data_IF_023537415855
#
_entry.id   IF_023537415855
#
_cell.length_a   1.000
_cell.length_b   1.000
_cell.length_c   1.000
_cell.angle_alpha   90.00
_cell.angle_beta   90.00
_cell.angle_gamma   90.00
#
_symmetry.space_group_name_H-M   'P 1'
#
loop_
_entity.id
_entity.type
_entity.pdbx_description
1 polymer ?
#
# COMPACT_ATOMS: atom_id res chain seq x y z
N UNK A 1 7.25 -17.14 17.00
CA UNK A 1 7.84 -16.33 15.74
C UNK A 1 9.48 -16.61 15.72
N UNK A 2 9.37 -17.45 14.99
CA UNK A 2 10.95 -18.57 14.83
C UNK A 2 11.93 -17.71 14.83
N UNK A 3 13.07 -17.37 15.57
CA UNK A 3 14.07 -17.39 15.45
C UNK A 3 14.95 -15.59 14.95
N UNK A 4 13.81 -15.12 14.06
CA UNK A 4 14.11 -13.69 13.56
C UNK A 4 13.27 -12.85 14.53
N UNK A 5 13.85 -11.61 14.92
CA UNK A 5 13.54 -10.64 15.91
C UNK A 5 12.65 -9.59 15.14
N UNK A 6 11.39 -9.22 15.41
CA UNK A 6 10.71 -8.52 15.10
C UNK A 6 10.30 -7.67 13.84
N UNK A 7 10.87 -7.02 14.57
CA UNK A 7 10.94 -5.40 13.63
C UNK A 7 12.02 -6.14 11.83
N UNK A 8 12.68 -7.38 12.03
CA UNK A 8 13.03 -7.79 10.58
C UNK A 8 12.12 -8.35 10.25
N UNK A 9 10.92 -8.97 10.59
CA UNK A 9 9.74 -9.54 9.53
C UNK A 9 9.63 -8.77 8.49
N UNK A 10 9.02 -9.53 7.56
CA UNK A 10 8.34 -8.60 6.23
C UNK A 10 6.98 -8.24 6.80
N UNK A 11 6.75 -7.06 6.75
CA UNK A 11 5.29 -7.02 6.13
C UNK A 11 5.01 -6.22 4.94
N UNK A 12 4.16 -6.64 3.87
CA UNK A 12 3.95 -6.24 2.68
C UNK A 12 5.51 -6.53 1.53
N UNK A 13 6.17 -7.77 2.17
CA UNK A 13 7.23 -7.21 1.32
C UNK A 13 8.57 -6.49 1.73
N UNK A 14 8.46 -5.63 2.73
CA UNK A 14 9.06 -4.80 3.47
C UNK A 14 9.67 -5.47 4.82
N UNK A 15 10.65 -4.92 5.68
CA UNK A 15 10.90 -5.43 7.15
C UNK A 15 10.01 -3.85 7.52
N UNK A 16 9.42 -4.50 9.13
CA UNK A 16 8.71 -4.09 9.72
C UNK A 16 9.37 -2.54 10.38
N UNK A 17 10.80 -2.98 10.89
CA UNK A 17 11.47 -1.24 10.81
C UNK A 17 11.41 -0.21 9.67
N UNK A 18 11.38 -0.74 8.65
CA UNK A 18 11.23 0.51 7.16
C UNK A 18 10.62 1.30 7.27
N UNK A 19 9.25 0.67 7.89
CA UNK A 19 8.09 1.39 7.95
C UNK A 19 7.97 2.78 8.26
N UNK A 20 8.51 2.86 9.55
CA UNK A 20 8.73 3.80 10.24
C UNK A 20 9.92 4.62 9.57
N UNK A 21 10.76 4.58 9.50
CA UNK A 21 11.80 4.79 8.83
C UNK A 21 12.16 5.80 7.20
N UNK A 22 11.37 4.60 6.59
CA UNK A 22 10.59 5.82 5.17
C UNK A 22 9.44 6.80 5.45
N UNK A 23 8.72 6.76 6.75
CA UNK A 23 8.23 7.76 6.90
C UNK A 23 8.87 9.27 7.47
N UNK A 24 9.77 8.72 8.48
CA UNK A 24 10.48 9.25 8.90
C UNK A 24 11.40 10.22 7.48
N UNK A 25 12.11 10.01 6.87
CA UNK A 25 12.72 10.13 5.41
C UNK A 25 12.14 11.64 4.73
N UNK A 26 10.85 10.98 4.97
CA UNK A 26 10.08 12.19 3.93
C UNK A 26 10.18 13.12 4.53
N UNK A 27 10.39 13.47 5.92
CA UNK A 27 10.84 14.79 6.62
C UNK A 27 12.47 15.22 6.64
N UNK A 28 13.60 14.79 5.37
CA UNK A 28 14.23 15.58 5.11
C UNK A 28 14.37 16.99 5.52
N UNK A 29 13.47 17.46 4.34
CA UNK A 29 13.60 19.22 4.97
C UNK A 29 12.51 19.72 5.67
N UNK A 30 12.31 18.92 6.73
CA UNK A 30 11.91 19.60 7.89
C UNK A 30 12.88 19.51 9.15
N UNK A 31 14.35 19.06 8.64
CA UNK A 31 14.35 18.94 9.84
C UNK A 31 15.51 17.80 10.25
N UNK A 32 14.87 16.38 9.22
CA UNK A 32 15.42 14.82 9.80
C UNK A 32 16.62 14.71 9.00
N UNK A 33 17.92 14.44 9.57
CA UNK A 33 18.99 14.59 8.79
C UNK A 33 19.43 13.16 8.75
N UNK A 34 19.94 11.95 10.06
CA UNK A 34 20.32 11.28 9.59
C UNK A 34 19.06 10.21 10.07
N UNK A 35 19.02 8.67 9.79
CA UNK A 35 18.72 7.40 10.81
C UNK A 35 19.73 6.63 10.73
N UNK A 36 19.29 6.08 12.01
CA UNK A 36 20.74 4.96 12.66
C UNK A 36 19.59 3.87 12.87
N UNK A 37 19.73 2.88 12.75
CA UNK A 37 19.22 1.33 13.09
C UNK A 37 19.79 0.53 14.29
N UNK A 38 19.63 0.41 15.31
CA UNK A 38 20.33 -0.19 16.37
C UNK A 38 20.09 -1.19 16.18
N UNK A 39 20.81 -2.37 16.08
CA UNK A 39 20.97 -3.54 15.69
C UNK A 39 21.19 -4.60 17.13
N UNK A 40 20.47 -6.35 17.20
CA UNK A 40 21.02 -6.67 17.98
C UNK A 40 22.60 -7.68 17.93
N UNK A 41 23.47 -7.42 18.41
CA UNK A 41 24.89 -8.13 18.65
C UNK A 41 24.79 -8.80 18.06
N UNK A 42 24.44 -10.03 17.79
CA UNK A 42 24.49 -11.49 17.02
C UNK A 42 23.93 -11.14 15.77
N UNK A 43 22.90 -10.47 15.36
CA UNK A 43 22.00 -10.58 13.78
C UNK A 43 23.33 -9.76 12.84
N UNK A 44 23.11 -10.35 12.25
CA UNK A 44 23.85 -10.20 10.80
C UNK A 44 23.74 -8.66 9.89
N UNK A 45 24.60 -7.87 9.47
CA UNK A 45 23.88 -6.80 8.50
C UNK A 45 23.67 -7.22 7.13
N UNK A 46 24.26 -8.11 6.35
CA UNK A 46 23.95 -8.97 5.29
C UNK A 46 22.90 -8.95 5.38
N UNK A 47 21.61 -9.58 6.43
CA UNK A 47 20.18 -9.62 6.39
C UNK A 47 19.41 -8.40 6.37
N UNK A 48 20.24 -7.17 6.49
CA UNK A 48 19.67 -6.25 6.16
C UNK A 48 19.33 -5.44 5.24
N UNK A 49 17.79 -6.17 4.18
CA UNK A 49 17.49 -5.13 2.99
C UNK A 49 17.17 -3.59 3.71
N UNK A 50 18.35 -2.80 3.47
CA UNK A 50 17.57 -1.49 3.46
C UNK A 50 17.79 -0.93 1.76
N UNK A 51 17.04 0.11 1.90
CA UNK A 51 16.93 1.12 0.64
C UNK A 51 17.51 2.03 0.84
N UNK A 52 18.41 2.46 -0.13
CA UNK A 52 19.16 4.08 -0.19
C UNK A 52 17.96 4.69 0.17
N UNK A 53 18.48 5.74 1.84
CA UNK A 53 18.05 6.63 2.04
C UNK A 53 17.88 8.21 1.27
N UNK A 54 17.79 8.41 1.10
CA UNK A 54 18.08 9.87 0.73
C UNK A 54 18.86 10.73 2.12
N UNK A 55 19.11 10.52 2.69
CA UNK A 55 19.90 10.71 3.84
C UNK A 55 20.97 10.27 4.95
N UNK A 56 21.47 10.40 5.83
CA UNK A 56 23.20 9.58 6.19
C UNK A 56 22.00 8.71 7.30
N UNK A 57 22.61 7.17 6.33
CA UNK A 57 22.14 6.30 7.44
C UNK A 57 23.12 5.49 8.31
N UNK A 58 23.09 4.68 8.90
CA UNK A 58 24.02 4.32 10.40
C UNK A 58 23.29 2.86 10.71
N UNK A 59 24.31 1.85 10.50
CA UNK A 59 23.51 0.77 11.68
C UNK A 59 24.57 0.68 12.45
N UNK A 60 24.34 -0.08 13.76
CA UNK A 60 25.05 0.69 15.30
C UNK A 60 24.33 -1.00 16.05
N UNK A 61 25.64 -1.41 16.49
CA UNK A 61 25.14 -2.70 17.78
C UNK A 61 24.26 -2.08 18.91
N UNK A 62 23.48 -2.54 18.96
CA UNK A 62 23.12 -2.80 20.41
C UNK A 62 23.94 -3.16 21.40
N UNK A 63 23.37 -2.66 22.95
CA UNK A 63 24.21 -3.57 24.35
C UNK A 63 23.51 -4.97 24.69
N UNK A 64 23.93 -5.26 25.85
CA UNK A 64 23.43 -6.34 26.49
C UNK A 64 21.97 -6.17 27.04
N UNK A 65 21.29 -4.46 26.99
CA UNK A 65 19.84 -4.09 27.70
C UNK A 65 19.50 -3.33 26.55
N UNK A 66 18.25 -2.77 26.93
CA UNK A 66 17.51 -1.79 26.17
C UNK A 66 18.44 -0.37 26.42
N UNK A 67 18.72 -0.11 27.33
CA UNK A 67 19.34 1.46 27.56
C UNK A 67 20.63 1.40 27.10
N UNK A 68 21.56 0.23 27.50
CA UNK A 68 22.97 0.10 26.25
C UNK A 68 22.68 0.48 25.07
N UNK A 69 21.08 -0.29 24.49
CA UNK A 69 21.46 -0.14 22.97
C UNK A 69 20.88 1.46 22.33
N UNK A 70 20.33 1.95 23.32
CA UNK A 70 19.91 3.56 23.25
C UNK A 70 21.54 4.09 23.33
N UNK A 71 21.68 4.09 24.40
CA UNK A 71 22.84 5.05 24.79
C UNK A 71 24.48 4.52 23.43
N UNK A 72 24.39 3.33 22.82
CA UNK A 72 25.15 3.34 21.36
C UNK A 72 24.45 4.01 20.03
N UNK A 73 22.96 4.22 20.19
CA UNK A 73 22.78 4.66 18.73
C UNK A 73 22.77 6.46 19.08
N UNK A 74 22.17 6.91 20.61
CA UNK A 74 22.78 8.61 20.94
C UNK A 74 24.18 9.07 20.91
N UNK A 75 25.18 7.92 21.14
CA UNK A 75 26.46 8.44 20.60
C UNK A 75 27.06 8.42 19.30
N UNK A 76 26.39 7.47 18.55
CA UNK A 76 26.03 7.58 17.19
C UNK A 76 25.67 8.98 16.27
N UNK A 77 25.04 9.25 16.78
CA UNK A 77 24.28 10.16 16.18
C UNK A 77 25.03 11.66 16.57
N UNK A 78 24.85 12.60 15.18
CA UNK A 78 25.25 13.90 15.24
C UNK A 78 24.75 15.34 15.70
N UNK A 79 23.13 15.43 15.70
CA UNK A 79 22.15 15.68 15.95
C UNK A 79 22.11 16.62 17.17
N UNK A 80 21.74 17.64 17.47
CA UNK A 80 21.08 17.63 19.08
C UNK A 80 19.78 17.53 19.13
N UNK A 81 19.25 17.37 18.45
CA UNK A 81 17.97 16.63 19.25
C UNK A 81 17.84 15.35 18.69
N UNK A 82 16.72 14.26 19.28
CA UNK A 82 17.00 12.79 18.77
C UNK A 82 15.30 12.43 19.18
N UNK A 83 14.75 11.46 17.71
CA UNK A 83 13.70 11.05 17.93
C UNK A 83 13.90 9.39 18.35
N UNK A 84 13.64 8.53 19.66
CA UNK A 84 13.66 7.36 19.65
C UNK A 84 13.07 6.41 19.45
N UNK A 85 12.65 5.63 18.76
CA UNK A 85 11.66 5.02 17.79
C UNK A 85 12.07 3.28 17.92
N UNK A 86 10.81 2.78 18.95
CA UNK A 86 10.55 1.41 19.07
C UNK A 86 10.30 1.11 17.44
N UNK A 87 11.79 0.19 16.97
CA UNK A 87 11.68 -1.04 15.54
C UNK A 87 10.55 -1.61 15.22
N UNK A 88 9.59 -1.82 15.75
CA UNK A 88 8.59 -2.38 15.74
C UNK A 88 6.84 -2.48 15.99
N UNK A 89 7.24 -0.64 15.66
CA UNK A 89 5.82 -0.15 15.62
C UNK A 89 5.86 0.59 14.03
N UNK A 90 5.57 0.25 12.94
CA UNK A 90 5.28 0.36 11.47
C UNK A 90 4.64 1.55 11.50
N UNK A 91 3.74 2.17 11.81
CA UNK A 91 2.62 3.09 11.37
C UNK A 91 2.66 4.19 12.08
N UNK A 92 4.23 4.88 13.14
CA UNK A 92 3.80 6.34 13.32
C UNK A 92 4.32 7.24 12.11
N UNK A 93 3.52 7.80 12.05
CA UNK A 93 3.31 8.73 10.81
C UNK A 93 3.89 10.09 10.65
N UNK A 94 4.37 10.12 9.40
CA UNK A 94 5.09 11.83 9.68
C UNK A 94 4.85 12.74 10.61
N UNK A 95 3.26 12.78 10.70
CA UNK A 95 2.65 14.04 11.39
C UNK A 95 3.13 14.00 12.82
N UNK A 96 2.94 12.77 13.42
CA UNK A 96 3.58 12.37 14.87
C UNK A 96 4.97 12.98 14.84
N UNK A 97 5.74 12.85 13.74
CA UNK A 97 6.97 13.16 14.03
C UNK A 97 7.52 14.34 14.38
N UNK A 98 6.68 14.89 13.31
CA UNK A 98 6.15 16.65 13.24
C UNK A 98 6.29 17.41 14.13
N UNK A 99 4.55 16.50 14.90
CA UNK A 99 4.36 17.56 16.18
C UNK A 99 5.38 16.77 17.34
N UNK A 100 5.73 15.93 17.35
CA UNK A 100 6.92 15.58 18.30
C UNK A 100 8.06 16.40 18.41
N UNK A 101 9.00 17.07 16.61
CA UNK A 101 9.89 17.68 17.06
C UNK A 101 9.59 19.42 17.09
N UNK A 102 8.17 19.90 16.74
CA UNK A 102 7.88 21.34 16.66
C UNK A 102 7.82 21.45 18.78
N UNK A 103 7.32 20.21 19.45
CA UNK A 103 7.04 20.57 20.59
C UNK A 103 8.35 20.27 21.62
N UNK A 104 9.47 19.81 21.47
CA UNK A 104 10.96 19.63 21.52
C UNK A 104 11.62 20.66 21.92
N UNK A 105 12.39 21.02 22.93
CA UNK A 105 13.23 22.06 23.51
C UNK A 105 14.25 21.43 24.02
N UNK A 106 15.38 22.16 24.31
CA UNK A 106 16.45 21.93 25.03
C UNK A 106 16.33 21.14 26.35
N UNK A 107 15.01 21.94 27.10
CA UNK A 107 15.10 21.41 28.33
C UNK A 107 13.38 20.70 28.64
N UNK A 108 12.79 20.24 27.57
CA UNK A 108 11.48 20.07 27.34
C UNK A 108 11.61 18.49 26.60
N UNK A 109 11.40 17.55 27.04
CA UNK A 109 11.09 16.49 26.27
C UNK A 109 9.84 16.33 25.72
N UNK A 110 9.34 15.63 24.61
CA UNK A 110 8.23 14.92 23.91
C UNK A 110 7.81 13.81 23.89
N UNK A 111 6.66 13.00 24.37
CA UNK A 111 6.14 11.83 24.04
C UNK A 111 4.72 11.84 24.12
N UNK A 112 4.61 10.66 22.42
CA UNK A 112 2.68 10.77 22.49
C UNK A 112 2.35 9.87 23.25
N UNK A 113 0.93 10.38 23.72
CA UNK A 113 0.18 10.18 24.96
C UNK A 113 -1.53 9.61 24.45
N UNK A 114 -1.77 8.65 24.46
CA UNK A 114 -3.05 8.01 24.24
C UNK A 114 -3.56 7.44 25.48
N UNK A 115 -4.51 8.39 25.83
CA UNK A 115 -5.91 7.86 26.87
C UNK A 115 -6.29 6.33 26.67
N UNK A 116 -6.15 6.17 28.02
CA UNK A 116 -6.63 4.09 28.15
C UNK A 116 -7.97 3.91 27.82
N UNK A 117 -8.27 2.95 26.68
CA UNK A 117 -9.61 3.16 26.56
C UNK A 117 -10.73 1.68 27.06
N UNK A 118 -10.03 0.74 27.66
CA UNK A 118 -10.39 -0.31 28.47
C UNK A 118 -10.31 -0.42 29.74
N UNK A 119 -11.11 -0.77 30.94
CA UNK A 119 -11.01 -0.87 31.82
C UNK A 119 -10.13 -2.08 32.59
N UNK A 120 -9.19 -1.41 33.36
CA UNK A 120 -8.08 -1.50 33.84
C UNK A 120 -8.31 -2.74 35.29
N UNK A 121 -7.42 -4.06 35.17
CA UNK A 121 -7.69 -4.76 36.56
C UNK A 121 -6.10 -4.51 37.15
N UNK A 122 -5.96 -4.59 38.14
CA UNK A 122 -4.89 -5.23 39.20
C UNK A 122 -5.11 -6.17 39.59
N UNK A 123 -4.01 -7.22 39.41
CA UNK A 123 -3.50 -8.84 39.58
C UNK A 123 -2.57 -8.81 41.35
N UNK A 124 -2.99 -8.44 42.43
CA UNK A 124 -2.45 -9.05 43.32
C UNK A 124 -1.80 -10.42 44.23
N UNK A 125 -0.52 -11.01 44.23
CA UNK A 125 -0.30 -12.38 45.21
C UNK A 125 -0.24 -12.85 44.11
N UNK A 126 0.68 -13.81 44.93
CA UNK A 126 1.32 -15.41 44.42
C UNK A 126 0.23 -16.08 44.28
N UNK A 127 -0.53 -16.82 45.19
CA UNK A 127 -1.13 -17.63 45.89
C UNK A 127 -2.78 -17.42 45.72
N UNK A 128 -3.83 -16.04 46.27
CA UNK A 128 -5.00 -15.90 45.54
C UNK A 128 -4.73 -14.72 45.11
N UNK A 129 -5.46 -14.78 44.09
CA UNK A 129 -5.46 -13.79 42.67
C UNK A 129 -6.45 -12.58 43.17
N UNK A 130 -6.11 -11.58 43.94
CA UNK A 130 -7.25 -10.85 44.13
C UNK A 130 -7.15 -10.02 42.86
N UNK A 131 -8.47 -9.63 42.78
CA UNK A 131 -8.74 -8.52 41.45
C UNK A 131 -8.81 -7.29 41.45
N UNK A 132 -8.49 -5.99 41.72
CA UNK A 132 -9.02 -4.93 42.24
C UNK A 132 -9.18 -4.34 40.47
N UNK A 133 -10.17 -3.45 40.84
CA UNK A 133 -10.32 -2.16 39.60
C UNK A 133 -9.15 -1.19 39.97
N UNK A 134 -8.59 -0.62 38.69
CA UNK A 134 -7.56 0.73 39.00
C UNK A 134 -8.73 1.64 38.12
N UNK A 135 -9.01 2.48 38.21
CA UNK A 135 -9.78 4.03 37.65
C UNK A 135 -8.49 4.70 36.52
N UNK A 136 -9.23 4.50 35.22
CA UNK A 136 -8.87 4.64 34.26
C UNK A 136 -8.39 6.31 33.93
N UNK A 137 -8.89 7.13 34.05
CA UNK A 137 -9.20 8.29 34.77
C UNK A 137 -7.91 9.14 34.57
N UNK A 138 -7.43 9.81 33.92
CA UNK A 138 -5.58 10.00 33.75
C UNK A 138 -4.48 9.11 33.30
N UNK A 139 -4.92 8.07 33.06
CA UNK A 139 -4.07 6.84 32.71
C UNK A 139 -4.12 6.97 30.66
N UNK A 140 -2.50 6.94 30.33
CA UNK A 140 -2.08 7.03 29.26
C UNK A 140 -1.29 5.97 28.72
N UNK A 141 -1.37 5.30 27.82
CA UNK A 141 -0.28 4.34 27.37
C UNK A 141 0.50 5.44 26.41
N UNK A 142 1.87 5.46 26.33
CA UNK A 142 3.38 5.96 26.19
C UNK A 142 3.50 5.55 24.38
N UNK A 143 3.68 6.03 23.87
CA UNK A 143 4.38 5.32 22.87
C UNK A 143 5.64 6.07 22.25
N UNK A 144 6.38 5.47 21.04
CA UNK A 144 7.37 6.03 20.38
C UNK A 144 6.79 6.29 18.62
N UNK A 145 7.53 7.49 18.37
CA UNK A 145 8.87 8.26 18.43
C UNK A 145 8.76 8.58 20.15
N UNK A 146 9.95 8.90 20.69
CA UNK A 146 9.54 10.35 21.84
C UNK A 146 11.06 10.96 20.90
N UNK A 147 10.47 12.35 21.50
CA UNK A 147 11.81 13.50 21.44
C UNK A 147 12.64 13.66 21.95
N UNK A 148 13.60 14.26 22.27
CA UNK A 148 14.86 14.86 23.07
C UNK A 148 16.19 15.18 22.73
N UNK A 149 16.29 16.36 23.54
CA UNK A 149 17.97 17.14 23.29
C UNK A 149 19.01 16.11 23.77
N UNK A 150 19.35 15.30 22.61
CA UNK A 150 20.88 14.17 22.79
C UNK A 150 21.78 14.12 23.79
N UNK A 151 22.49 15.35 24.30
CA UNK A 151 23.45 15.34 25.13
C UNK A 151 23.06 14.92 26.53
N UNK A 152 21.47 15.80 26.80
CA UNK A 152 20.68 16.03 28.21
C UNK A 152 20.20 14.25 28.55
N UNK A 153 20.10 14.03 27.38
CA UNK A 153 19.21 12.29 27.25
C UNK A 153 20.49 11.11 27.61
N UNK A 154 21.47 11.68 27.06
CA UNK A 154 22.75 10.38 27.38
C UNK A 154 22.93 10.68 28.52
N UNK A 155 23.30 11.95 29.05
CA UNK A 155 23.21 12.00 31.18
C UNK A 155 22.44 11.38 32.03
N UNK A 156 20.91 11.92 31.65
CA UNK A 156 19.94 10.96 32.03
C UNK A 156 19.77 9.29 32.10
N UNK A 157 20.18 8.90 30.82
CA UNK A 157 20.42 7.76 30.27
C UNK A 157 21.22 6.69 31.08
N UNK A 158 22.33 7.21 31.12
CA UNK A 158 23.27 7.03 31.87
C UNK A 158 23.25 6.97 33.33
N UNK A 159 22.28 7.91 34.01
CA UNK A 159 22.43 8.19 35.40
C UNK A 159 21.15 6.58 36.08
N UNK A 160 20.63 6.31 34.72
CA UNK A 160 19.51 5.25 35.28
C UNK A 160 19.33 4.29 33.77
N UNK A 161 20.32 3.35 34.16
CA UNK A 161 20.38 2.22 33.25
C UNK A 161 18.72 1.30 33.30
N UNK A 162 17.80 1.65 34.40
CA UNK A 162 17.11 0.44 34.99
C UNK A 162 15.64 1.03 34.45
N UNK A 163 15.41 2.48 33.46
CA UNK A 163 14.39 3.05 32.80
C UNK A 163 13.75 2.23 31.98
N UNK A 164 12.57 2.32 31.98
CA UNK A 164 11.27 1.36 31.30
C UNK A 164 11.42 2.39 30.08
N UNK A 165 11.58 3.72 29.70
CA UNK A 165 12.06 3.91 28.35
C UNK A 165 12.38 5.47 28.78
N UNK A 166 13.04 5.90 28.07
CA UNK A 166 13.74 7.22 27.70
C UNK A 166 12.94 8.72 28.36
N UNK A 167 11.49 8.49 28.34
CA UNK A 167 11.23 9.31 29.41
C UNK A 167 10.81 9.21 30.85
N UNK A 168 11.25 8.36 31.47
CA UNK A 168 11.66 7.83 32.66
C UNK A 168 12.63 8.71 33.32
N UNK A 169 13.77 7.76 32.30
CA UNK A 169 15.43 8.55 32.41
C UNK A 169 15.27 10.16 32.57
N UNK A 170 14.31 10.57 31.77
CA UNK A 170 14.59 12.30 31.40
C UNK A 170 13.81 12.95 32.82
N UNK A 171 12.58 12.40 33.56
CA UNK A 171 11.91 12.60 34.32
C UNK A 171 12.61 12.43 35.78
N UNK A 172 14.01 11.42 35.73
CA UNK A 172 13.89 11.45 36.85
C UNK A 172 15.57 12.07 36.89
N UNK A 173 15.82 12.43 35.72
CA UNK A 173 17.01 13.27 35.87
C UNK A 173 16.62 15.00 35.81
N UNK A 174 15.37 15.04 36.27
CA UNK A 174 14.78 16.50 36.11
C UNK A 174 14.05 17.59 35.44
N UNK A 175 14.48 16.49 34.46
CA UNK A 175 13.96 17.54 33.32
C UNK A 175 12.47 17.69 32.76
N UNK A 176 11.68 18.82 32.05
CA UNK A 176 10.75 18.55 32.03
C UNK A 176 9.93 17.85 30.64
N UNK A 177 8.99 17.44 31.04
CA UNK A 177 7.62 16.42 29.79
C UNK A 177 7.02 16.95 29.30
N UNK A 178 6.71 17.31 28.13
CA UNK A 178 5.20 17.55 27.68
C UNK A 178 4.75 16.29 26.90
N UNK A 179 3.46 16.88 26.30
CA UNK A 179 2.76 15.54 25.20
C UNK A 179 2.37 16.06 24.13
N UNK A 180 1.90 15.16 23.22
CA UNK A 180 1.23 15.03 22.07
C UNK A 180 0.32 14.11 21.85
N UNK A 181 -0.77 14.05 21.22
CA UNK A 181 -1.63 13.24 20.94
C UNK A 181 -1.04 11.87 20.00
N UNK A 182 -0.97 10.82 20.31
CA UNK A 182 -0.44 9.62 20.13
C UNK A 182 -1.43 8.83 19.24
N UNK A 183 -1.14 7.99 18.24
CA UNK A 183 -2.14 7.73 17.23
C UNK A 183 -2.22 5.90 17.26
N UNK A 184 -3.38 5.76 16.98
CA UNK A 184 -4.26 4.23 17.60
C UNK A 184 -3.62 3.08 16.18
N UNK A 185 -2.95 3.44 15.54
CA UNK A 185 -2.29 2.59 14.51
C UNK A 185 -0.89 2.85 14.54
N UNK A 186 -0.21 3.38 15.25
CA UNK A 186 1.41 3.65 15.98
C UNK A 186 1.31 2.55 17.13
N UNK A 187 0.58 0.85 16.93
CA UNK A 187 0.59 0.04 17.91
C UNK A 187 2.37 -0.40 17.89
N UNK A 188 2.54 -1.47 18.46
CA UNK A 188 3.84 -1.95 18.48
C UNK A 188 3.57 -3.57 18.53
N UNK A 189 4.12 -4.15 17.19
CA UNK A 189 4.00 -5.60 16.91
C UNK A 189 4.64 -6.29 18.39
N UNK A 190 3.64 -6.85 19.14
CA UNK A 190 4.48 -7.31 19.91
C UNK A 190 4.02 -9.17 20.31
N UNK A 191 2.59 -9.81 19.30
CA UNK A 191 2.03 -10.67 19.31
C UNK A 191 2.03 -10.92 18.03
N UNK A 192 1.60 -12.03 17.62
CA UNK A 192 1.10 -12.94 16.51
C UNK A 192 0.28 -12.34 15.74
N UNK A 193 -1.13 -11.73 16.26
CA UNK A 193 -2.08 -11.44 16.19
C UNK A 193 -1.91 -9.43 16.07
N UNK A 194 -1.18 -8.98 16.08
CA UNK A 194 -0.54 -7.76 15.74
C UNK A 194 0.02 -7.81 14.31
N UNK A 195 0.69 -8.77 13.98
CA UNK A 195 1.08 -9.13 13.12
C UNK A 195 0.01 -9.28 11.60
N UNK A 196 -1.19 -9.85 12.31
CA UNK A 196 -2.02 -10.37 11.02
C UNK A 196 -2.55 -8.62 10.91
N UNK A 197 -2.80 -8.22 12.20
CA UNK A 197 -3.64 -6.86 11.76
C UNK A 197 -2.86 -5.75 11.25
N UNK A 198 -1.21 -5.50 10.99
CA UNK A 198 -0.80 -4.85 10.56
C UNK A 198 -0.66 -5.63 8.89
N UNK A 199 -0.40 -6.59 8.76
CA UNK A 199 -0.50 -6.68 6.97
C UNK A 199 -1.81 -6.83 6.45
N UNK A 200 -3.10 -6.25 7.21
CA UNK A 200 -4.41 -6.13 6.79
C UNK A 200 -4.51 -4.58 6.54
N UNK A 201 -3.48 -3.52 7.25
CA UNK A 201 -3.44 -2.54 7.46
C UNK A 201 -2.31 -2.16 6.28
N UNK A 202 -0.95 -2.63 6.14
CA UNK A 202 -0.32 -2.63 5.00
C UNK A 202 -0.96 -2.68 3.62
N UNK A 203 -1.73 -3.75 3.56
CA UNK A 203 -2.53 -4.22 2.25
C UNK A 203 -3.84 -3.17 1.92
N UNK A 204 -4.00 -1.71 2.42
CA UNK A 204 -4.82 -1.24 2.20
C UNK A 204 -4.78 -0.73 0.33
N UNK A 205 -5.20 -2.04 -0.31
CA UNK A 205 -5.29 -1.33 -2.02
C UNK A 205 -6.52 -0.13 -2.06
N UNK A 206 -5.82 0.59 -2.81
CA UNK A 206 -6.90 1.51 -3.94
C UNK A 206 -7.15 0.82 -4.71
N UNK A 207 -8.35 1.23 -4.51
CA UNK A 207 -9.37 0.56 -5.75
C UNK A 207 -10.16 1.33 -6.29
N UNK A 208 -10.10 1.17 -7.89
CA UNK A 208 -10.66 1.99 -8.44
C UNK A 208 -11.12 1.23 -9.76
N UNK A 209 -13.02 1.74 -10.11
CA UNK A 209 -13.75 0.91 -11.11
C UNK A 209 -13.32 1.85 -12.15
N UNK A 210 -13.70 1.37 -13.50
CA UNK A 210 -13.57 2.23 -15.12
C UNK A 210 -15.02 1.57 -15.53
N UNK A 211 -15.92 2.30 -16.48
CA UNK A 211 -16.82 1.62 -17.56
C UNK A 211 -15.64 1.82 -18.66
N UNK A 212 -16.36 0.96 -20.12
CA UNK A 212 -16.01 1.00 -21.33
C UNK A 212 -16.74 0.70 -22.21
N UNK A 213 -17.63 1.01 -23.20
CA UNK A 213 -18.38 1.35 -23.97
C UNK A 213 -17.95 1.39 -25.86
N UNK A 214 -17.86 0.26 -26.20
CA UNK A 214 -17.97 0.32 -27.73
C UNK A 214 -18.88 0.00 -28.97
N UNK A 215 -19.02 0.51 -29.61
CA UNK A 215 -20.17 -0.07 -30.57
C UNK A 215 -19.81 0.03 -32.29
N UNK A 216 -20.12 -1.07 -32.84
CA UNK A 216 -19.33 -1.40 -33.94
C UNK A 216 -20.46 -1.43 -35.13
N UNK A 217 -20.41 -1.08 -36.44
CA UNK A 217 -21.55 -1.87 -37.04
C UNK A 217 -21.26 -2.94 -37.94
N UNK A 218 -21.89 -4.07 -38.60
CA UNK A 218 -22.01 -5.19 -39.13
C UNK A 218 -21.82 -5.06 -40.59
N UNK A 219 -21.15 -5.17 -41.09
CA UNK A 219 -20.58 -5.16 -42.65
C UNK A 219 -20.25 -7.02 -43.38
N UNK A 220 -20.83 -7.11 -44.64
CA UNK A 220 -20.03 -8.18 -45.17
C UNK A 220 -18.55 -8.08 -45.62
N UNK A 221 -17.73 -8.71 -45.66
CA UNK A 221 -16.66 -9.07 -45.98
C UNK A 221 -15.38 -8.74 -45.33
N UNK A 222 -15.52 -8.43 -43.97
CA UNK A 222 -14.96 -8.16 -42.89
C UNK A 222 -14.86 -9.55 -41.54
N UNK A 223 -13.45 -9.94 -41.37
CA UNK A 223 -13.98 -10.66 -39.82
C UNK A 223 -14.36 -10.82 -39.14
N UNK A 224 -15.03 -11.25 -38.45
CA UNK A 224 -15.12 -10.68 -37.36
C UNK A 224 -14.64 -11.26 -35.95
N UNK A 225 -13.69 -10.82 -35.22
CA UNK A 225 -13.05 -10.46 -34.21
C UNK A 225 -13.31 -10.01 -32.88
N UNK A 226 -13.38 -10.66 -31.54
CA UNK A 226 -13.57 -10.49 -30.11
C UNK A 226 -12.85 -11.14 -29.54
N UNK A 227 -11.97 -10.59 -28.34
CA UNK A 227 -11.11 -11.07 -27.42
C UNK A 227 -10.09 -11.49 -28.22
N UNK A 228 -9.60 -11.09 -29.09
CA UNK A 228 -8.51 -11.76 -30.27
C UNK A 228 -8.67 -13.11 -31.08
N UNK A 229 -10.24 -13.64 -30.88
CA UNK A 229 -10.44 -14.82 -31.18
C UNK A 229 -11.39 -14.42 -32.84
N UNK A 230 -11.13 -14.85 -33.71
CA UNK A 230 -11.84 -14.80 -34.91
C UNK A 230 -12.57 -15.88 -35.11
N UNK A 231 -14.01 -15.31 -35.12
CA UNK A 231 -15.41 -15.49 -34.92
C UNK A 231 -15.73 -16.47 -36.21
N UNK A 232 -15.25 -17.85 -36.23
CA UNK A 232 -15.41 -18.32 -37.81
C UNK A 232 -16.92 -18.44 -38.37
N UNK A 233 -17.09 -18.22 -39.99
CA UNK A 233 -18.08 -18.69 -40.49
C UNK A 233 -19.11 -17.67 -40.24
N UNK A 234 -18.73 -16.58 -39.57
CA UNK A 234 -19.92 -15.39 -39.45
C UNK A 234 -19.61 -14.94 -41.13
N UNK A 235 -20.78 -14.32 -41.78
CA UNK A 235 -21.07 -13.77 -42.74
C UNK A 235 -20.80 -12.39 -42.81
N UNK A 236 -20.53 -11.44 -42.06
CA UNK A 236 -20.52 -10.31 -41.58
C UNK A 236 -19.41 -10.24 -40.58
N UNK A 237 -18.69 -9.19 -40.55
CA UNK A 237 -17.68 -8.85 -39.67
C UNK A 237 -17.76 -7.27 -38.77
N UNK A 238 -17.02 -6.90 -38.40
CA UNK A 238 -17.23 -5.62 -37.55
C UNK A 238 -16.36 -4.26 -38.11
N UNK A 239 -17.02 -3.07 -39.06
CA UNK A 239 -16.39 -2.45 -39.44
C UNK A 239 -15.97 -0.98 -38.15
N UNK A 240 -14.53 -0.98 -38.18
CA UNK A 240 -13.56 0.00 -37.95
C UNK A 240 -12.02 0.04 -38.53
N UNK A 241 -11.09 0.86 -37.44
CA UNK A 241 -9.99 0.93 -38.23
C UNK A 241 -9.17 -0.02 -38.09
N UNK A 242 -9.32 -0.30 -37.17
CA UNK A 242 -7.99 -1.89 -36.43
C UNK A 242 -9.36 -3.07 -36.98
N UNK A 243 -8.32 -3.86 -36.17
CA UNK A 243 -9.27 -5.33 -36.40
C UNK A 243 -10.54 -4.99 -36.04
N UNK A 244 -11.33 -4.04 -35.63
CA UNK A 244 -12.36 -3.98 -34.93
C UNK A 244 -12.83 -4.56 -34.17
N UNK A 245 -12.34 -4.93 -32.85
CA UNK A 245 -12.35 -6.00 -31.90
C UNK A 245 -12.85 -5.30 -30.88
N UNK A 246 -14.15 -4.86 -30.96
CA UNK A 246 -14.96 -4.04 -29.98
C UNK A 246 -14.97 -4.88 -28.46
N UNK A 247 -14.57 -5.96 -28.01
CA UNK A 247 -14.65 -6.51 -27.02
C UNK A 247 -13.58 -6.22 -26.33
N UNK A 248 -12.56 -5.96 -27.23
CA UNK A 248 -10.71 -5.50 -26.39
C UNK A 248 -10.84 -3.98 -26.68
N UNK A 249 -11.54 -3.06 -27.05
CA UNK A 249 -11.78 -1.73 -27.08
C UNK A 249 -12.33 -0.95 -26.32
N UNK A 250 -13.73 -2.04 -25.44
CA UNK A 250 -14.46 -1.71 -24.38
C UNK A 250 -13.50 -1.55 -23.24
N UNK A 251 -12.86 -3.30 -23.25
CA UNK A 251 -11.69 -3.81 -21.89
C UNK A 251 -11.17 -2.54 -21.98
N UNK A 252 -10.25 -2.09 -23.05
CA UNK A 252 -9.09 -1.10 -22.64
C UNK A 252 -9.57 0.12 -22.25
N UNK A 253 -10.88 0.96 -22.56
CA UNK A 253 -11.31 1.85 -22.31
C UNK A 253 -11.85 2.08 -20.68
N UNK A 254 -12.35 0.61 -20.39
CA UNK A 254 -12.49 0.34 -19.00
C UNK A 254 -11.90 0.40 -18.17
N UNK A 255 -10.18 -0.21 -18.41
CA UNK A 255 -9.20 -0.38 -17.92
C UNK A 255 -8.34 1.41 -17.72
N UNK A 256 -8.75 1.96 -18.84
CA UNK A 256 -8.10 3.73 -18.90
C UNK A 256 -8.76 4.20 -18.24
N UNK A 257 -9.92 4.18 -18.44
CA UNK A 257 -11.11 5.03 -16.89
C UNK A 257 -10.58 4.82 -15.63
N UNK A 258 -10.45 3.62 -15.56
CA UNK A 258 -10.43 2.86 -13.59
C UNK A 258 -8.82 3.82 -13.68
N UNK A 259 -7.82 3.70 -14.26
CA UNK A 259 -6.11 4.75 -14.52
C UNK A 259 -6.70 5.62 -14.01
N UNK A 260 -7.54 6.25 -14.93
CA UNK A 260 -7.92 8.22 -14.68
C UNK A 260 -6.79 8.74 -16.23
N UNK A 261 -7.23 7.55 -17.09
CA UNK A 261 -5.95 8.26 -18.72
C UNK A 261 -7.45 8.39 -19.12
N UNK A 262 -6.77 8.74 -20.66
CA UNK A 262 -7.70 9.56 -22.03
C UNK A 262 -8.36 7.78 -22.06
N UNK A 263 -9.18 7.86 -23.07
CA UNK A 263 -9.81 6.67 -24.02
C UNK A 263 -8.92 6.35 -25.05
N UNK A 264 -8.81 5.64 -25.58
CA UNK A 264 -8.66 4.68 -26.70
C UNK A 264 -8.20 4.93 -28.24
N UNK A 265 -9.36 6.25 -28.27
CA UNK A 265 -8.86 7.55 -29.38
C UNK A 265 -8.41 7.70 -29.11
N UNK A 266 -7.90 8.30 -28.14
CA UNK A 266 -7.18 9.58 -27.96
C UNK A 266 -5.11 9.03 -27.89
N UNK A 267 -5.20 7.64 -27.23
CA UNK A 267 -4.05 6.69 -26.97
C UNK A 267 -3.89 6.53 -29.06
N UNK A 268 -4.47 5.83 -29.28
CA UNK A 268 -3.83 5.03 -30.60
C UNK A 268 -4.94 5.94 -31.57
N UNK A 269 -4.94 6.99 -32.24
CA UNK A 269 -5.92 7.64 -32.78
C UNK A 269 -6.26 7.20 -34.46
N UNK A 270 -7.65 7.16 -35.01
CA UNK A 270 -7.78 6.29 -35.93
C UNK A 270 -7.36 7.11 -37.32
N UNK A 271 -6.88 8.49 -37.34
CA UNK A 271 -5.55 9.39 -38.50
C UNK A 271 -4.36 9.05 -38.28
N UNK A 272 -3.86 8.13 -37.23
CA UNK A 272 -2.72 7.41 -37.68
C UNK A 272 -2.29 6.27 -38.28
N UNK A 273 -1.98 6.16 -39.66
CA UNK A 273 -2.01 5.09 -40.37
C UNK A 273 -0.90 3.88 -39.76
N UNK A 274 -0.10 3.94 -38.53
CA UNK A 274 0.20 3.39 -37.53
C UNK A 274 -0.31 1.80 -36.97
N UNK A 275 -2.09 2.42 -36.74
CA UNK A 275 -2.56 1.49 -36.21
C UNK A 275 -3.74 1.18 -37.64
N UNK A 276 -3.48 1.56 -38.34
CA UNK A 276 -4.47 0.99 -39.40
C UNK A 276 -3.86 -0.55 -39.24
N UNK A 277 -5.04 -1.40 -39.03
CA UNK A 277 -5.85 -2.89 -38.85
C UNK A 277 -4.87 -3.40 -38.23
N UNK A 278 -4.49 -2.61 -37.07
CA UNK A 278 -3.61 -2.96 -35.71
C UNK A 278 -4.53 -4.59 -34.97
N UNK A 279 -3.41 -4.98 -34.77
CA UNK A 279 -4.05 -6.08 -33.36
C UNK A 279 -4.49 -5.76 -32.53
N UNK A 280 -6.27 -5.77 -31.73
CA UNK A 280 -6.20 -5.15 -30.87
C UNK A 280 -5.83 -5.88 -29.29
N UNK A 281 -5.38 -7.17 -29.19
CA UNK A 281 -4.23 -7.54 -28.35
C UNK A 281 -3.65 -7.01 -28.03
N UNK A 282 -2.18 -6.80 -29.34
CA UNK A 282 -1.38 -5.89 -28.66
C UNK A 282 -1.73 -4.50 -28.69
N UNK A 283 -2.63 -3.81 -28.70
CA UNK A 283 -3.40 -2.88 -28.54
C UNK A 283 -3.18 -2.36 -26.39
N UNK A 284 -3.92 -3.38 -26.42
CA UNK A 284 -4.38 -4.08 -25.08
C UNK A 284 -2.74 -4.35 -24.28
N UNK A 285 -2.12 -5.02 -24.90
CA UNK A 285 -0.58 -5.49 -24.21
C UNK A 285 -0.08 -3.75 -23.60
N UNK A 286 0.10 -2.70 -24.66
CA UNK A 286 0.40 -1.23 -24.35
C UNK A 286 -0.55 -0.53 -23.10
N UNK A 287 -1.72 -0.64 -23.11
CA UNK A 287 -2.90 -0.17 -22.18
C UNK A 287 -1.86 -0.67 -21.14
N UNK A 288 -1.75 -2.22 -20.88
CA UNK A 288 -1.33 -3.00 -19.75
C UNK A 288 -0.05 -1.89 -19.01
N UNK A 289 0.71 -1.93 -19.97
CA UNK A 289 2.05 -1.57 -19.93
C UNK A 289 1.94 0.16 -19.06
N UNK A 290 1.16 1.04 -19.96
CA UNK A 290 1.20 2.19 -19.42
C UNK A 290 0.38 2.12 -18.08
N UNK A 291 -0.48 1.37 -17.49
CA UNK A 291 -0.93 1.34 -16.94
C UNK A 291 -0.27 0.92 -15.43
N UNK A 292 0.57 -0.12 -15.80
CA UNK A 292 1.63 -0.37 -14.98
C UNK A 292 2.71 1.05 -14.22
N UNK A 293 2.87 1.02 -15.59
CA UNK A 293 4.19 2.65 -14.92
C UNK A 293 3.19 3.39 -14.22
N UNK A 294 2.30 3.47 -14.06
CA UNK A 294 1.47 4.58 -12.91
C UNK A 294 1.08 3.59 -11.90
N UNK A 295 1.66 2.59 -11.69
CA UNK A 295 1.19 1.49 -10.70
C UNK A 295 0.00 0.80 -10.12
N UNK A 296 -0.70 0.36 -11.63
CA UNK A 296 -1.98 0.04 -11.79
C UNK A 296 -1.80 -1.14 -11.66
N UNK A 297 -2.99 -2.10 -11.30
CA UNK A 297 -2.98 -3.47 -12.02
C UNK A 297 -4.32 -4.04 -12.24
N UNK A 298 -4.64 -4.64 -12.92
CA UNK A 298 -5.82 -5.22 -13.71
C UNK A 298 -6.40 -6.43 -12.63
N UNK A 299 -7.56 -6.33 -11.51
CA UNK A 299 -7.84 -6.97 -10.66
C UNK A 299 -8.97 -7.73 -11.08
N UNK A 300 -9.71 -7.38 -12.14
CA UNK A 300 -10.84 -7.85 -12.54
C UNK A 300 -11.70 -7.12 -13.36
N UNK A 301 -12.34 -7.91 -14.48
CA UNK A 301 -12.86 -7.23 -15.80
C UNK A 301 -13.95 -8.06 -16.31
N UNK A 302 -15.18 -7.62 -16.31
CA UNK A 302 -16.75 -8.06 -16.41
C UNK A 302 -17.02 -7.09 -18.18
N UNK A 303 -17.49 -8.06 -18.90
CA UNK A 303 -18.42 -7.64 -20.50
C UNK A 303 -19.33 -8.00 -21.04
N UNK A 304 -19.55 -7.55 -21.32
CA UNK A 304 -21.48 -7.69 -21.89
C UNK A 304 -21.13 -7.28 -23.20
N UNK A 305 -21.38 -8.11 -24.04
CA UNK A 305 -21.78 -8.08 -25.46
C UNK A 305 -23.06 -8.30 -25.79
N UNK A 306 -23.11 -7.24 -26.90
CA UNK A 306 -24.66 -7.37 -27.11
C UNK A 306 -24.95 -7.72 -28.77
N UNK A 307 -25.59 -8.71 -28.94
CA UNK A 307 -25.31 -9.55 -30.79
C UNK A 307 -26.85 -10.13 -30.63
N UNK A 308 -26.90 -9.72 -32.05
CA UNK A 308 -28.83 -10.85 -32.34
C UNK A 308 -27.68 -12.04 -32.84
N UNK A 309 -26.69 -11.66 -33.89
CA UNK A 309 -26.23 -12.54 -34.61
C UNK A 309 -24.75 -12.60 -34.81
N UNK A 310 -23.66 -13.31 -34.90
CA UNK A 310 -24.12 -14.42 -34.68
C UNK A 310 -24.13 -15.17 -33.64
N UNK A 311 -24.63 -16.43 -32.97
CA UNK A 311 -24.68 -17.07 -31.54
C UNK A 311 -23.38 -17.06 -31.10
N UNK A 312 -22.93 -16.32 -30.10
CA UNK A 312 -21.43 -16.14 -29.91
C UNK A 312 -21.20 -16.98 -28.33
N UNK A 313 -22.30 -17.68 -27.42
CA UNK A 313 -21.74 -18.67 -26.42
C UNK A 313 -20.75 -19.66 -26.82
N UNK A 314 -20.69 -20.31 -27.91
CA UNK A 314 -20.02 -21.54 -28.20
C UNK A 314 -18.32 -20.93 -28.23
N UNK A 315 -18.24 -19.28 -28.85
CA UNK A 315 -17.26 -18.77 -28.38
C UNK A 315 -16.55 -18.84 -26.89
N UNK A 316 -17.70 -18.32 -26.17
CA UNK A 316 -17.28 -18.08 -24.49
C UNK A 316 -15.88 -18.50 -24.02
N UNK A 317 -16.35 -19.50 -23.84
CA UNK A 317 -14.32 -20.40 -23.68
C UNK A 317 -13.42 -19.66 -24.18
N UNK A 318 -13.00 -19.92 -25.58
CA UNK A 318 -12.03 -20.03 -26.39
C UNK A 318 -11.57 -17.98 -26.00
N UNK A 319 -12.64 -16.92 -25.60
CA UNK A 319 -12.17 -15.83 -26.01
C UNK A 319 -11.83 -15.65 -24.37
N UNK A 320 -12.84 -16.32 -23.33
CA UNK A 320 -12.38 -16.10 -21.86
C UNK A 320 -10.34 -16.09 -21.35
N UNK A 321 -10.07 -17.46 -22.37
CA UNK A 321 -9.05 -18.38 -22.19
C UNK A 321 -7.99 -17.24 -22.95
N UNK A 322 -8.20 -16.74 -23.87
CA UNK A 322 -7.42 -15.95 -24.14
C UNK A 322 -6.84 -14.57 -23.34
N UNK A 323 -8.25 -13.97 -22.79
CA UNK A 323 -7.97 -12.62 -22.35
C UNK A 323 -7.35 -12.37 -20.69
N UNK A 324 -7.86 -14.31 -20.16
CA UNK A 324 -7.59 -14.54 -19.37
C UNK A 324 -5.78 -14.94 -18.88
N UNK A 325 -5.21 -14.77 -20.22
CA UNK A 325 -3.57 -14.30 -20.21
C UNK A 325 -3.00 -13.05 -19.59
N UNK A 326 -4.46 -11.92 -19.40
CA UNK A 326 -3.37 -10.96 -18.90
C UNK A 326 -4.22 -10.37 -17.80
N UNK A 327 -5.57 -10.98 -17.66
CA UNK A 327 -6.58 -10.83 -16.14
C UNK A 327 -7.23 -11.48 -16.10
N UNK A 328 -8.20 -11.78 -14.75
CA UNK A 328 -9.56 -12.11 -14.32
C UNK A 328 -10.47 -11.62 -15.20
N UNK A 329 -11.39 -12.48 -15.84
CA UNK A 329 -12.41 -11.81 -16.61
C UNK A 329 -13.55 -12.85 -16.77
N UNK A 330 -14.48 -12.25 -16.49
CA UNK A 330 -16.27 -12.43 -16.92
C UNK A 330 -16.46 -11.99 -18.16
N UNK A 331 -17.63 -12.67 -19.19
CA UNK A 331 -17.60 -12.58 -20.22
C UNK A 331 -19.43 -12.85 -20.60
N UNK A 332 -20.28 -12.12 -20.66
CA UNK A 332 -21.76 -12.44 -20.82
C UNK A 332 -22.13 -11.77 -22.68
N UNK A 333 -22.45 -12.80 -23.80
CA UNK A 333 -23.47 -12.33 -24.34
C UNK A 333 -24.74 -12.45 -24.50
N UNK A 334 -25.50 -11.54 -24.74
CA UNK A 334 -27.02 -10.85 -24.59
C UNK A 334 -27.82 -10.96 -26.22
N UNK A 335 -28.50 -11.37 -26.30
CA UNK A 335 -29.37 -11.00 -27.46
C UNK A 335 -29.85 -9.42 -27.13
N UNK A 336 -30.43 -8.55 -28.31
CA UNK A 336 -31.10 -7.11 -28.12
C UNK A 336 -32.18 -7.73 -28.28
N UNK A 337 -33.14 -8.54 -28.17
CA UNK A 337 -34.65 -9.43 -28.67
C UNK A 337 -35.29 -8.83 -29.64
N UNK A 338 -34.50 -8.32 -30.70
CA UNK A 338 -34.95 -7.77 -31.82
C UNK A 338 -35.23 -6.07 -32.02
N UNK A 339 -34.68 -5.86 -31.02
CA UNK A 339 -35.03 -4.03 -30.88
C UNK A 339 -33.44 -3.64 -31.10
N UNK A 340 -33.80 -2.29 -31.41
CA UNK A 340 -32.95 -1.52 -32.19
C UNK A 340 -31.89 -2.03 -33.37
N UNK A 341 -30.86 -1.41 -33.44
CA UNK A 341 -29.93 -1.59 -34.59
C UNK A 341 -28.97 -2.84 -34.19
N UNK A 342 -28.62 -3.14 -33.00
CA UNK A 342 -27.94 -4.92 -32.83
C UNK A 342 -28.93 -5.93 -32.67
N UNK A 343 -29.99 -5.88 -32.50
CA UNK A 343 -31.17 -6.86 -32.55
C UNK A 343 -32.00 -6.78 -33.58
N UNK A 344 -31.36 -5.91 -34.83
CA UNK A 344 -31.91 -6.15 -36.13
C UNK A 344 -30.61 -6.58 -37.09
N UNK A 345 -29.32 -6.96 -36.35
CA UNK A 345 -28.33 -7.29 -36.38
C UNK A 345 -27.14 -6.37 -38.00
N UNK A 346 -27.52 -5.27 -37.10
CA UNK A 346 -26.76 -4.29 -38.15
C UNK A 346 -25.56 -3.77 -37.42
N UNK A 347 -25.45 -3.62 -35.60
CA UNK A 347 -24.04 -3.77 -35.28
C UNK A 347 -24.28 -4.83 -34.13
N UNK A 348 -22.82 -4.34 -33.40
CA UNK A 348 -22.83 -5.07 -31.91
C UNK A 348 -22.41 -3.99 -31.06
N UNK A 349 -23.09 -3.85 -29.44
CA UNK A 349 -22.73 -3.18 -28.95
C UNK A 349 -21.56 -3.90 -27.70
N UNK A 350 -20.70 -3.50 -26.70
CA UNK A 350 -19.82 -4.20 -26.17
C UNK A 350 -19.92 -3.02 -24.95
N UNK A 351 -20.05 -3.27 -23.23
CA UNK A 351 -19.79 -2.66 -22.13
C UNK A 351 -19.12 -3.37 -21.34
N UNK A 352 -18.29 -2.62 -20.78
CA UNK A 352 -16.92 -3.10 -20.11
C UNK A 352 -16.64 -2.37 -18.82
N UNK A 353 -16.74 -2.90 -17.71
CA UNK A 353 -16.16 -2.60 -16.29
C UNK A 353 -15.09 -3.15 -16.18
N UNK A 354 -14.14 -2.36 -15.19
CA UNK A 354 -12.62 -2.87 -14.91
C UNK A 354 -12.61 -2.15 -13.89
N UNK A 355 -12.26 -3.43 -13.01
CA UNK A 355 -11.36 -2.62 -11.50
C UNK A 355 -9.86 -2.71 -11.67
N UNK A 356 -8.82 -1.98 -10.89
CA UNK A 356 -7.86 -1.92 -10.81
C UNK A 356 -7.34 -1.77 -9.32
N UNK A 357 -6.45 -2.33 -9.15
CA UNK A 357 -5.94 -2.39 -7.76
C UNK A 357 -4.09 -1.48 -7.85
N UNK A 358 -4.03 -0.50 -6.65
CA UNK A 358 -2.70 -0.01 -6.59
C UNK A 358 -2.24 0.04 -4.88
#
# INVERSE_FOLDING_TARGET
>A
MGGVPKQFLLLDNKPVWQWSADEAAKLKNSGISEIILVIPQDFEEKNISHKNFDLDFKIVRGGSQRAESVLNGLNAAKCDYVLIHDAARPFADKNLFLALMNATDEETGTIPLLPVADALKKIDGSNEKKISVIERDGLYITQTPQSFHRKKLIEAVEKNLSAKDEAESWLNAGHKLTQVEGQRLNFKITWQEDMRMAKAISEQKIMRTGIGYDVHQLVPERKLILGGIEIKNSPLGLLGHSDADLLTHAIMDAILGAAGLADIGNIFPADDEKFKNADSIKLLEEVLSRIKAEGWRVEFVDAVVEAQVPHLNKYREEIKNNLQKFFDVNIKFKSAENLDDAGRGLSMTCWAAATLEK
#
